data_IF_531915726365
#
_entry.id   IF_531915726365
#
_cell.length_a   1.000
_cell.length_b   1.000
_cell.length_c   1.000
_cell.angle_alpha   90.00
_cell.angle_beta   90.00
_cell.angle_gamma   90.00
#
_symmetry.space_group_name_H-M   'P 1'
#
loop_
_entity.id
_entity.type
_entity.pdbx_description
1 polymer ?
#
# COMPACT_ATOMS: atom_id res chain seq x y z
N UNK A 1 -18.47 -1.38 -15.62
CA UNK A 1 -17.73 0.12 -15.29
C UNK A 1 -16.59 -0.29 -14.56
N UNK A 2 -15.34 1.07 -15.46
CA UNK A 2 -14.24 0.64 -15.33
C UNK A 2 -13.34 1.12 -14.09
N UNK A 3 -14.47 1.56 -13.34
CA UNK A 3 -13.60 1.71 -11.76
C UNK A 3 -13.51 1.11 -11.10
N UNK A 4 -12.13 1.04 -10.37
CA UNK A 4 -12.26 -0.01 -9.29
C UNK A 4 -11.86 0.83 -8.23
N UNK A 5 -11.97 0.16 -6.76
CA UNK A 5 -11.37 1.27 -5.69
C UNK A 5 -9.68 0.30 -5.06
N UNK A 6 -8.83 0.34 -4.79
CA UNK A 6 -7.61 -0.12 -4.69
C UNK A 6 -7.01 0.33 -2.97
N UNK A 7 -6.53 -0.13 -2.42
CA UNK A 7 -5.32 0.65 -1.37
C UNK A 7 -4.26 -0.05 -1.33
N UNK A 8 -2.99 1.14 -1.09
CA UNK A 8 -1.95 0.79 -1.40
C UNK A 8 -1.17 1.34 -0.23
N UNK A 9 -0.10 1.06 -0.23
CA UNK A 9 1.25 1.66 0.96
C UNK A 9 2.91 2.24 0.51
N UNK A 10 3.02 3.56 0.77
CA UNK A 10 4.06 4.25 0.26
C UNK A 10 4.90 3.77 1.39
N UNK A 11 5.74 2.08 1.44
CA UNK A 11 6.64 2.04 2.78
C UNK A 11 7.71 2.47 2.67
N UNK A 12 8.86 3.30 3.70
CA UNK A 12 9.54 3.61 3.43
C UNK A 12 9.95 2.99 4.70
N UNK A 13 11.67 2.55 4.64
CA UNK A 13 12.70 2.05 5.51
C UNK A 13 13.12 3.29 6.03
N UNK A 14 12.75 3.59 7.34
CA UNK A 14 13.65 4.60 8.29
C UNK A 14 14.73 4.54 8.14
N UNK A 15 15.29 3.11 8.26
CA UNK A 15 16.87 3.41 8.52
C UNK A 15 17.91 3.33 7.02
N UNK A 16 17.28 2.75 5.93
CA UNK A 16 17.86 3.15 4.90
C UNK A 16 17.53 3.72 3.78
N UNK A 17 16.23 4.80 4.00
CA UNK A 17 15.85 5.44 3.10
C UNK A 17 15.43 4.75 1.93
N UNK A 18 14.54 3.71 2.18
CA UNK A 18 14.70 3.00 0.74
C UNK A 18 12.60 2.86 0.59
N UNK A 19 12.47 2.62 -0.07
CA UNK A 19 11.24 2.83 -0.57
C UNK A 19 10.94 1.71 -1.41
N UNK A 20 9.62 1.05 -0.75
CA UNK A 20 9.28 -0.57 -1.53
C UNK A 20 8.12 -0.55 -2.72
N UNK A 21 8.78 -0.94 -3.67
CA UNK A 21 7.85 -1.09 -5.44
C UNK A 21 8.00 -1.91 -5.36
N UNK A 22 6.83 -2.30 -6.65
CA UNK A 22 7.04 -3.79 -7.13
C UNK A 22 6.63 -3.19 -8.85
N UNK A 23 6.40 -4.01 -9.68
CA UNK A 23 6.06 -4.13 -10.76
C UNK A 23 5.02 -4.38 -11.12
N UNK A 24 4.41 -3.15 -11.71
CA UNK A 24 2.52 -4.01 -12.10
C UNK A 24 2.65 -3.79 -13.69
N UNK A 25 2.07 -4.65 -13.94
CA UNK A 25 1.86 -5.05 -15.38
C UNK A 25 1.06 -4.31 -16.22
N UNK A 26 -0.16 -4.04 -15.30
CA UNK A 26 -0.83 -3.30 -16.28
C UNK A 26 -0.83 -1.84 -16.03
N UNK A 27 -0.06 -1.88 -15.64
CA UNK A 27 0.82 0.34 -15.37
C UNK A 27 1.84 -0.31 -16.70
N UNK A 28 3.15 -1.30 -16.69
CA UNK A 28 4.21 -1.25 -17.02
C UNK A 28 5.16 -0.21 -16.92
N UNK A 29 5.36 -0.46 -15.23
CA UNK A 29 5.88 0.53 -14.45
C UNK A 29 6.05 -0.02 -12.95
N UNK A 30 6.86 0.77 -12.11
CA UNK A 30 7.08 0.23 -10.78
C UNK A 30 5.87 1.40 -10.09
N UNK A 31 5.55 0.57 -8.89
CA UNK A 31 4.76 1.46 -8.12
C UNK A 31 4.10 0.74 -6.97
N UNK A 32 4.00 1.46 -5.56
CA UNK A 32 4.04 1.02 -4.59
C UNK A 32 3.02 -0.09 -4.44
N UNK A 33 2.94 -1.42 -3.69
CA UNK A 33 2.33 -2.33 -3.17
C UNK A 33 1.05 -1.70 -2.88
N UNK A 34 0.23 -2.86 -3.65
CA UNK A 34 -1.47 -2.33 -3.06
C UNK A 34 -2.27 -3.16 -3.85
N UNK A 35 -3.65 -3.19 -3.86
CA UNK A 35 -4.86 -3.92 -5.10
C UNK A 35 -5.97 -3.41 -4.39
N UNK A 36 -6.99 -4.54 -4.76
CA UNK A 36 -8.18 -3.73 -5.01
C UNK A 36 -8.65 -4.39 -3.59
N UNK A 37 -9.69 -3.53 -3.28
CA UNK A 37 -10.61 -3.75 -1.95
C UNK A 37 -11.50 -4.89 -2.24
N UNK A 38 -11.35 -5.62 -1.01
CA UNK A 38 -12.09 -6.89 -1.08
C UNK A 38 -13.92 -6.59 -0.40
N UNK A 39 -14.62 -7.63 -0.57
CA UNK A 39 -15.84 -7.47 -0.28
C UNK A 39 -15.42 -7.37 1.27
N UNK A 40 -15.94 -6.34 2.30
CA UNK A 40 -15.63 -6.18 3.88
C UNK A 40 -14.74 -6.11 4.06
N UNK A 41 -13.56 -5.76 3.53
CA UNK A 41 -12.67 -4.68 4.03
C UNK A 41 -12.42 -3.05 3.87
N UNK A 42 -11.59 -2.79 4.63
CA UNK A 42 -11.63 -1.52 5.09
C UNK A 42 -10.40 -0.89 4.04
N UNK A 43 -10.23 0.20 3.85
CA UNK A 43 -8.80 0.60 2.88
C UNK A 43 -7.56 -0.05 3.45
N UNK A 44 -7.36 0.01 5.13
CA UNK A 44 -6.20 -0.28 5.28
C UNK A 44 -6.22 -1.26 5.70
N UNK A 45 -7.49 -2.36 5.93
CA UNK A 45 -7.27 -3.69 5.93
C UNK A 45 -6.44 -4.21 4.22
N UNK A 46 -6.98 -3.39 3.38
CA UNK A 46 -6.32 -4.17 1.84
C UNK A 46 -4.76 -3.60 2.11
N UNK A 47 -4.87 -2.46 2.47
CA UNK A 47 -3.67 -1.78 2.29
C UNK A 47 -2.15 -2.59 2.94
N UNK A 48 -2.72 -3.29 4.02
CA UNK A 48 -1.89 -4.19 5.34
C UNK A 48 -2.03 -5.94 4.33
N UNK A 49 -3.20 -6.60 3.74
CA UNK A 49 -3.24 -7.32 2.99
C UNK A 49 -2.35 -7.95 1.83
N UNK A 50 -2.07 -6.72 0.89
CA UNK A 50 -2.02 -6.27 -0.21
C UNK A 50 -0.12 -6.59 -0.39
N UNK A 51 0.23 -5.59 1.01
CA UNK A 51 2.15 -5.23 0.98
C UNK A 51 2.11 -6.59 1.25
N UNK A 52 1.55 -7.47 2.13
CA UNK A 52 2.15 -8.51 2.52
C UNK A 52 2.44 -9.87 1.71
N UNK A 53 1.51 -9.45 0.77
CA UNK A 53 0.57 -10.85 -0.09
C UNK A 53 2.17 -10.71 -1.17
N UNK A 54 2.08 -9.23 -1.94
CA UNK A 54 3.55 -8.77 -2.83
C UNK A 54 4.65 -8.99 -2.37
N UNK A 55 4.43 -8.96 -0.91
CA UNK A 55 6.38 -8.60 -0.67
C UNK A 55 6.93 -9.47 0.32
N UNK A 56 5.75 -9.82 1.08
CA UNK A 56 6.21 -10.40 2.44
C UNK A 56 6.92 -9.76 3.47
N UNK A 57 6.34 -8.35 3.46
CA UNK A 57 6.69 -7.48 4.02
C UNK A 57 5.62 -7.04 5.20
N UNK A 58 5.95 -7.25 6.49
CA UNK A 58 4.80 -6.44 7.41
C UNK A 58 4.75 -4.90 7.36
N UNK A 59 3.37 -4.21 7.42
CA UNK A 59 4.01 -2.83 7.84
C UNK A 59 3.00 -2.41 8.76
N UNK A 60 3.20 -0.97 9.30
CA UNK A 60 2.87 -0.14 10.39
C UNK A 60 2.10 0.61 9.85
N UNK A 61 0.77 0.86 9.44
CA UNK A 61 0.01 2.55 8.63
C UNK A 61 0.48 3.60 9.43
N UNK A 62 1.14 4.58 9.02
CA UNK A 62 1.10 6.11 10.09
C UNK A 62 0.58 6.82 9.81
N UNK A 63 0.37 7.57 10.48
CA UNK A 63 -0.60 8.70 10.13
C UNK A 63 -1.17 9.23 11.36
N UNK A 64 -2.24 9.83 11.52
CA UNK A 64 -3.12 10.02 12.45
C UNK A 64 -4.13 9.92 12.02
N UNK A 65 -5.49 9.29 13.13
CA UNK A 65 -6.52 9.12 13.06
C UNK A 65 -7.12 9.94 12.64
N UNK A 66 -8.62 10.47 11.67
CA UNK A 66 -9.47 11.61 11.86
C UNK A 66 -9.94 12.11 13.69
N UNK A 67 -11.17 12.36 14.08
CA UNK A 67 -11.11 12.99 15.26
C UNK A 67 -11.41 12.38 16.15
N UNK A 68 -11.81 11.32 16.03
CA UNK A 68 -12.43 10.02 16.65
C UNK A 68 -11.41 9.16 16.94
N UNK A 69 -10.74 8.75 18.06
CA UNK A 69 -9.47 7.83 17.53
C UNK A 69 -10.12 6.25 16.63
N UNK A 70 -11.46 5.66 16.85
CA UNK A 70 -11.96 4.81 15.79
C UNK A 70 -12.38 4.83 14.76
N UNK A 71 -12.08 6.41 13.90
CA UNK A 71 -12.05 6.77 12.43
C UNK A 71 -10.53 5.91 12.16
N UNK A 72 -10.58 5.91 11.04
CA UNK A 72 -9.85 5.70 9.63
C UNK A 72 -8.29 6.56 9.92
N UNK A 73 -6.99 6.31 10.17
CA UNK A 73 -6.06 6.76 9.36
C UNK A 73 -6.16 7.76 8.73
N UNK A 74 -5.71 8.63 8.54
CA UNK A 74 -5.23 9.87 7.07
C UNK A 74 -4.42 9.08 6.23
N UNK A 75 -5.18 8.78 5.01
CA UNK A 75 -4.67 8.30 3.78
C UNK A 75 -3.43 9.81 3.03
N UNK A 76 -2.41 9.26 2.29
CA UNK A 76 -1.40 10.29 2.51
C UNK A 76 -1.99 10.72 1.27
N UNK A 77 -2.73 9.93 0.63
CA UNK A 77 -3.66 10.81 -0.66
C UNK A 77 -4.64 9.58 -1.16
N UNK A 78 -5.07 10.57 -2.50
CA UNK A 78 -6.04 9.60 -3.12
C UNK A 78 -5.53 9.78 -4.75
N UNK A 79 -5.42 8.71 -5.65
CA UNK A 79 -4.53 8.96 -7.01
C UNK A 79 -5.82 7.99 -7.78
N UNK A 80 -5.65 8.54 -8.93
CA UNK A 80 -6.15 8.12 -10.06
C UNK A 80 -5.29 7.74 -11.35
N UNK A 81 -5.74 6.29 -11.32
CA UNK A 81 -4.27 5.71 -11.97
C UNK A 81 -4.99 4.70 -13.23
N UNK A 82 -4.62 4.72 -14.92
CA UNK A 82 -5.23 4.23 -15.64
C UNK A 82 -4.69 3.08 -16.24
N UNK A 83 -5.05 2.04 -16.20
CA UNK A 83 -4.36 0.53 -16.64
C UNK A 83 -4.46 0.57 -18.23
N UNK A 84 -3.60 -0.29 -18.49
CA UNK A 84 -3.12 0.02 -19.83
C UNK A 84 -4.07 -0.39 -20.44
N UNK A 85 -5.18 -1.40 -20.12
CA UNK A 85 -6.58 -2.06 -20.34
C UNK A 85 -7.53 -1.36 -20.07
N UNK A 86 -7.47 0.03 -20.10
CA UNK A 86 -8.62 1.16 -19.81
C UNK A 86 -9.22 1.13 -18.63
N UNK A 87 -8.88 0.16 -17.71
CA UNK A 87 -9.54 0.89 -16.35
C UNK A 87 -9.36 1.54 -15.45
N UNK A 88 -10.15 1.97 -14.83
CA UNK A 88 -9.28 3.25 -13.75
C UNK A 88 -9.65 2.86 -12.30
N UNK A 89 -8.32 2.89 -11.36
CA UNK A 89 -7.93 2.97 -10.38
C UNK A 89 -7.97 3.72 -9.42
N UNK A 90 -8.93 3.28 -8.49
CA UNK A 90 -9.03 5.00 -7.40
C UNK A 90 -8.24 4.34 -6.07
N UNK A 91 -7.12 4.72 -6.00
CA UNK A 91 -6.15 4.14 -5.26
C UNK A 91 -6.16 4.98 -3.95
N UNK A 92 -6.59 4.86 -2.78
CA UNK A 92 -5.97 5.18 -1.19
C UNK A 92 -4.67 4.75 -1.21
N UNK A 93 -3.81 5.92 -0.77
CA UNK A 93 -2.36 5.35 -0.99
C UNK A 93 -2.12 5.91 0.99
N UNK A 94 -2.07 4.79 1.62
CA UNK A 94 -1.11 5.21 3.11
C UNK A 94 0.25 5.34 3.21
N UNK A 95 0.98 6.10 4.14
CA UNK A 95 2.39 5.96 4.62
C UNK A 95 2.18 4.92 5.60
N UNK A 96 3.36 4.18 5.33
CA UNK A 96 3.91 2.76 6.21
C UNK A 96 5.35 2.66 6.21
N UNK A 97 5.84 2.09 7.31
CA UNK A 97 6.68 1.66 7.36
C UNK A 97 7.21 0.20 8.18
N UNK A 98 7.89 -0.70 7.54
CA UNK A 98 8.06 -2.07 7.50
C UNK A 98 8.30 -2.59 9.11
N UNK A 99 7.63 -3.44 9.60
CA UNK A 99 7.80 -3.45 11.40
C UNK A 99 8.51 -5.12 11.42
N UNK A 100 8.07 -6.15 10.68
CA UNK A 100 8.96 -7.30 11.12
C UNK A 100 10.41 -7.86 10.44
N UNK A 101 11.22 -6.50 10.09
CA UNK A 101 12.24 -6.91 10.13
C UNK A 101 13.76 -7.37 10.93
N UNK A 102 12.88 -7.39 11.85
CA UNK A 102 13.90 -8.43 13.21
C UNK A 102 14.26 -9.74 12.96
N UNK A 103 12.75 -10.36 12.32
CA UNK A 103 12.36 -11.69 12.49
C UNK A 103 13.58 -11.78 10.94
N UNK A 104 13.48 -11.15 10.19
CA UNK A 104 13.96 -11.63 8.65
C UNK A 104 14.70 -10.68 8.04
N UNK A 105 16.14 -10.61 8.40
CA UNK A 105 17.15 -10.02 8.12
C UNK A 105 16.88 -9.81 6.22
N UNK A 106 16.73 -10.53 5.58
CA UNK A 106 16.91 -10.61 4.12
C UNK A 106 15.88 -9.77 3.25
N UNK A 107 14.45 -9.72 4.06
CA UNK A 107 13.50 -8.93 4.06
C UNK A 107 13.53 -7.03 3.83
N UNK A 108 14.71 -6.86 5.03
CA UNK A 108 15.56 -5.38 5.11
C UNK A 108 16.49 -5.33 3.74
N UNK A 109 17.10 -6.26 3.33
CA UNK A 109 17.60 -6.12 1.93
C UNK A 109 16.83 -5.35 0.96
N UNK A 110 15.69 -5.62 1.05
CA UNK A 110 14.53 -5.03 -0.15
C UNK A 110 14.34 -3.88 -0.27
N UNK A 111 14.15 -3.77 0.89
CA UNK A 111 13.22 -2.14 1.26
C UNK A 111 14.01 -1.20 1.63
#
# INVERSE_FOLDING_TARGET
MDKEFCASAFVINPINKKILLVYHKDFNRWVQPGGHIEKGETPEETALREVWEETGVKIKLLGENFPREQDFIRPLGIQKNRTLKGKTHIDIIYPAIPINKVEHEDVDDDV
#
